data_IF_648125789005
#
_entry.id   IF_648125789005
#
_cell.length_a   1.000
_cell.length_b   1.000
_cell.length_c   1.000
_cell.angle_alpha   90.00
_cell.angle_beta   90.00
_cell.angle_gamma   90.00
#
_symmetry.space_group_name_H-M   'P 1'
#
loop_
_entity.id
_entity.type
_entity.pdbx_description
1 polymer ?
#
# COMPACT_ATOMS: atom_id res chain seq x y z
N UNK A 1 21.47 -31.19 1.10
CA UNK A 1 22.03 -30.77 0.08
C UNK A 1 20.70 -29.48 -0.20
N UNK A 2 20.66 -28.61 -0.06
CA UNK A 2 19.69 -27.04 -0.40
C UNK A 2 19.50 -27.82 -2.25
N UNK A 3 18.40 -27.93 -2.67
CA UNK A 3 17.83 -27.98 -3.47
C UNK A 3 16.86 -26.06 -4.05
N UNK A 4 18.09 -25.54 -4.89
CA UNK A 4 17.59 -24.40 -5.22
C UNK A 4 16.75 -24.35 -6.39
N UNK A 5 15.15 -24.17 -6.34
CA UNK A 5 14.55 -24.19 -7.34
C UNK A 5 14.63 -22.99 -8.39
N UNK A 6 14.92 -22.69 -9.06
CA UNK A 6 14.83 -21.21 -10.10
C UNK A 6 13.52 -21.35 -11.20
N UNK A 7 12.84 -20.62 -10.99
CA UNK A 7 11.71 -20.32 -12.28
C UNK A 7 12.37 -19.11 -12.91
N UNK A 8 11.90 -20.03 -14.45
CA UNK A 8 11.90 -18.96 -15.42
C UNK A 8 10.66 -18.84 -16.60
N UNK A 9 10.85 -17.79 -16.84
CA UNK A 9 9.85 -17.57 -17.99
C UNK A 9 10.18 -17.61 -19.45
N UNK A 10 9.83 -18.67 -20.68
CA UNK A 10 10.33 -18.91 -21.64
C UNK A 10 8.26 -18.12 -22.63
N UNK A 11 8.77 -17.22 -23.90
CA UNK A 11 7.62 -16.92 -24.51
C UNK A 11 6.74 -18.01 -25.15
N UNK A 12 6.18 -17.68 -26.21
CA UNK A 12 5.52 -18.95 -27.07
C UNK A 12 6.93 -19.33 -27.98
N UNK A 13 7.59 -19.29 -28.74
CA UNK A 13 8.82 -19.15 -28.96
C UNK A 13 9.81 -19.85 -28.33
N UNK A 14 10.09 -19.89 -27.16
CA UNK A 14 11.07 -20.92 -26.57
C UNK A 14 12.08 -19.69 -25.95
N UNK A 15 11.72 -18.36 -26.11
CA UNK A 15 12.80 -17.14 -25.92
C UNK A 15 13.28 -17.06 -24.12
N UNK A 16 13.92 -16.91 -23.82
CA UNK A 16 13.67 -16.54 -22.44
C UNK A 16 13.35 -15.50 -21.94
N UNK A 17 12.06 -15.09 -21.40
CA UNK A 17 11.86 -13.41 -20.70
C UNK A 17 12.47 -12.80 -19.55
N UNK A 18 13.12 -11.31 -19.09
CA UNK A 18 13.66 -11.07 -18.19
C UNK A 18 13.07 -9.67 -17.94
N UNK A 19 13.05 -9.25 -16.49
CA UNK A 19 12.31 -8.13 -16.39
C UNK A 19 11.33 -8.46 -15.72
N UNK A 20 10.32 -7.62 -15.55
CA UNK A 20 8.80 -7.44 -15.83
C UNK A 20 8.07 -8.37 -16.45
N UNK A 21 7.83 -9.34 -15.93
CA UNK A 21 6.87 -10.20 -17.06
C UNK A 21 5.14 -10.37 -16.31
N UNK A 22 4.75 -10.14 -17.40
CA UNK A 22 2.56 -10.00 -17.25
C UNK A 22 2.06 -11.56 -17.59
N UNK A 23 1.67 -11.90 -17.03
CA UNK A 23 1.08 -13.81 -17.62
C UNK A 23 -0.30 -13.42 -18.13
N UNK A 24 -0.99 -12.13 -18.01
CA UNK A 24 -2.05 -11.61 -18.47
C UNK A 24 -2.94 -12.00 -16.84
N UNK A 25 -2.61 -12.52 -15.91
CA UNK A 25 -3.42 -12.67 -14.72
C UNK A 25 -2.36 -12.30 -13.43
N UNK A 26 -0.92 -12.32 -13.56
CA UNK A 26 -0.09 -12.14 -12.30
C UNK A 26 1.07 -10.69 -13.09
N UNK A 27 1.76 -10.02 -12.41
CA UNK A 27 3.17 -9.51 -12.63
C UNK A 27 3.96 -10.61 -11.70
N UNK A 28 5.63 -10.50 -12.66
CA UNK A 28 6.09 -11.11 -12.08
C UNK A 28 7.74 -10.88 -12.40
N UNK A 29 8.79 -10.95 -11.74
CA UNK A 29 10.26 -10.24 -11.74
C UNK A 29 11.21 -11.47 -12.18
N UNK A 30 11.59 -11.51 -13.71
CA UNK A 30 12.89 -12.66 -14.01
C UNK A 30 14.11 -11.91 -13.88
N UNK A 31 14.97 -12.57 -13.30
CA UNK A 31 16.42 -11.93 -13.37
C UNK A 31 17.00 -13.02 -14.23
N UNK A 32 17.93 -12.57 -15.11
CA UNK A 32 18.44 -13.53 -15.83
C UNK A 32 19.36 -14.72 -15.16
N UNK A 33 20.11 -14.66 -14.10
CA UNK A 33 20.60 -15.51 -13.57
C UNK A 33 20.37 -16.21 -12.33
N UNK A 34 19.14 -15.45 -11.84
CA UNK A 34 18.72 -16.28 -10.89
C UNK A 34 17.27 -16.73 -10.67
N UNK A 35 16.65 -16.58 -11.89
CA UNK A 35 15.09 -16.41 -12.31
C UNK A 35 14.16 -15.15 -11.37
N UNK A 36 13.38 -15.95 -11.37
CA UNK A 36 11.90 -15.46 -10.68
C UNK A 36 12.02 -15.01 -9.00
N UNK A 37 12.05 -13.67 -8.90
CA UNK A 37 12.11 -12.85 -7.67
C UNK A 37 10.75 -13.97 -6.69
N UNK A 38 11.03 -13.78 -5.30
CA UNK A 38 10.17 -14.07 -4.57
C UNK A 38 10.58 -13.01 -2.82
N UNK A 39 9.69 -12.89 -2.47
CA UNK A 39 10.23 -12.49 -0.84
C UNK A 39 10.57 -11.24 -0.76
N UNK A 40 10.60 -10.21 -2.01
CA UNK A 40 11.67 -8.79 -1.91
C UNK A 40 11.29 -8.33 -2.82
N UNK A 41 11.55 -7.07 -2.58
CA UNK A 41 11.19 -5.58 -3.13
C UNK A 41 12.43 -5.89 -4.76
N UNK A 42 11.52 -4.86 -5.48
CA UNK A 42 12.27 -4.48 -6.75
C UNK A 42 12.18 -3.04 -7.11
N UNK A 43 13.19 -2.05 -7.12
CA UNK A 43 13.14 -0.86 -7.82
C UNK A 43 13.35 -0.98 -8.98
N UNK A 44 12.78 -0.74 -10.41
CA UNK A 44 13.00 -0.76 -11.71
C UNK A 44 13.43 0.97 -12.10
N UNK A 45 13.09 1.59 -11.31
CA UNK A 45 13.23 3.10 -11.61
C UNK A 45 12.54 4.39 -10.31
N UNK A 46 12.82 5.40 -10.62
CA UNK A 46 12.66 5.82 -8.73
C UNK A 46 11.16 6.05 -8.75
N UNK A 47 10.05 5.72 -9.75
CA UNK A 47 8.39 6.02 -10.01
C UNK A 47 8.08 4.38 -9.73
N UNK A 48 8.60 3.77 -9.71
CA UNK A 48 8.33 2.03 -10.21
C UNK A 48 8.83 1.24 -8.80
N UNK A 49 8.37 1.06 -8.37
CA UNK A 49 9.15 -0.06 -6.80
C UNK A 49 7.87 -1.39 -6.93
N UNK A 50 8.02 -2.19 -6.85
CA UNK A 50 7.47 -3.54 -6.73
C UNK A 50 7.99 -4.85 -5.46
N UNK A 51 6.57 -5.66 -4.76
CA UNK A 51 6.87 -5.86 -3.86
C UNK A 51 6.71 -7.24 -3.90
N UNK A 52 7.33 -8.32 -4.42
CA UNK A 52 7.03 -9.90 -5.51
C UNK A 52 6.44 -10.81 -3.82
N UNK A 53 6.08 -11.57 -4.02
CA UNK A 53 5.27 -12.16 -2.67
C UNK A 53 6.05 -13.59 -2.48
N UNK A 54 6.07 -14.67 -2.06
CA UNK A 54 6.48 -15.76 -1.66
C UNK A 54 6.07 -16.84 -2.99
N UNK A 55 5.11 -16.34 -3.61
CA UNK A 55 4.41 -17.22 -5.21
C UNK A 55 5.20 -16.43 -5.95
N UNK A 56 5.95 -15.20 -5.75
CA UNK A 56 6.72 -14.60 -6.53
C UNK A 56 5.65 -13.27 -7.52
N UNK A 57 4.87 -13.72 -7.48
CA UNK A 57 3.58 -12.45 -7.61
C UNK A 57 3.52 -11.23 -7.28
N UNK A 58 3.79 -9.94 -8.31
CA UNK A 58 3.44 -8.63 -7.51
C UNK A 58 2.32 -8.82 -6.66
N UNK A 59 2.66 -7.65 -5.52
CA UNK A 59 1.46 -7.71 -4.67
C UNK A 59 0.78 -6.70 -5.50
N UNK A 60 -0.61 -6.16 -5.94
CA UNK A 60 -1.69 -5.34 -6.48
C UNK A 60 -2.91 -5.03 -5.49
N UNK A 61 -3.18 -4.00 -5.86
CA UNK A 61 -4.13 -3.47 -5.26
C UNK A 61 -4.54 -3.88 -3.92
N UNK A 62 -3.91 -4.02 -2.91
CA UNK A 62 -3.23 -4.65 -1.60
C UNK A 62 -2.61 -3.71 -0.54
N UNK A 63 -2.70 -3.90 0.36
CA UNK A 63 -2.36 -3.69 1.63
C UNK A 63 -0.96 -4.32 2.11
N UNK A 64 0.11 -4.33 2.00
CA UNK A 64 1.20 -5.22 2.86
C UNK A 64 2.08 -4.79 3.83
N UNK A 65 1.58 -4.73 5.17
CA UNK A 65 1.42 -4.29 6.22
C UNK A 65 1.68 -2.79 6.32
N UNK A 66 2.43 -2.02 5.92
CA UNK A 66 2.20 -0.22 5.89
C UNK A 66 2.63 0.43 4.74
N UNK A 67 2.76 -0.66 3.56
CA UNK A 67 2.55 0.07 2.24
C UNK A 67 1.44 -0.39 1.23
N UNK A 68 1.16 0.17 0.59
CA UNK A 68 -0.34 -0.39 -0.26
C UNK A 68 0.41 0.03 -2.12
N UNK A 69 -0.25 -1.29 -2.53
CA UNK A 69 0.09 -1.39 -3.88
C UNK A 69 -1.29 -0.88 -5.09
N UNK A 70 -0.52 -0.12 -6.09
CA UNK A 70 -1.60 0.72 -6.87
C UNK A 70 -2.59 -0.63 -7.95
N UNK A 71 -3.31 -1.07 -8.48
CA UNK A 71 -4.01 -2.15 -9.63
C UNK A 71 -2.61 -2.18 -10.53
N UNK A 72 -1.64 -1.81 -11.12
CA UNK A 72 -0.79 -2.14 -11.70
C UNK A 72 0.44 -2.64 -10.89
N UNK A 73 1.07 -2.52 -9.77
CA UNK A 73 1.67 -3.61 -8.79
C UNK A 73 2.52 -1.95 -8.54
N UNK A 74 2.16 -1.06 -9.01
CA UNK A 74 3.76 0.08 -8.17
C UNK A 74 3.21 0.39 -6.90
N UNK A 75 4.78 0.09 -6.17
CA UNK A 75 4.21 1.20 -4.47
C UNK A 75 3.64 2.20 -4.89
N UNK A 76 2.39 2.72 -3.86
CA UNK A 76 2.09 4.19 -3.83
C UNK A 76 2.75 4.88 -3.12
N UNK A 77 3.08 6.24 -3.43
CA UNK A 77 3.54 7.21 -2.70
C UNK A 77 3.08 8.53 -2.68
N UNK A 78 3.61 9.30 -1.45
CA UNK A 78 2.92 10.94 -1.80
C UNK A 78 1.32 11.15 -1.92
N UNK A 79 0.70 10.13 -1.10
CA UNK A 79 -0.70 10.08 -1.64
C UNK A 79 -1.31 9.61 -0.31
N UNK A 80 -2.92 10.15 -0.56
CA UNK A 80 -3.50 9.26 0.54
C UNK A 80 -4.61 8.47 0.17
N UNK A 81 -4.82 6.86 0.88
CA UNK A 81 -5.47 5.82 0.47
C UNK A 81 -6.55 6.14 1.54
N UNK A 82 -7.79 5.99 1.37
CA UNK A 82 -8.54 6.29 2.38
C UNK A 82 -8.00 7.27 3.57
N UNK A 83 -7.99 6.62 4.63
CA UNK A 83 -7.48 7.67 5.77
C UNK A 83 -6.05 7.79 6.17
N UNK A 84 -5.09 6.96 5.42
CA UNK A 84 -3.75 6.71 5.21
C UNK A 84 -3.13 7.75 4.38
N UNK A 85 -1.89 8.62 4.84
CA UNK A 85 -1.20 8.78 3.86
C UNK A 85 -0.15 8.29 3.87
N UNK A 86 0.67 8.21 2.86
CA UNK A 86 1.87 7.35 2.40
C UNK A 86 2.85 8.54 1.86
N UNK A 87 3.99 8.22 2.87
CA UNK A 87 4.92 9.19 2.49
C UNK A 87 5.85 8.87 1.00
N UNK A 88 6.65 9.97 0.89
CA UNK A 88 7.65 9.49 -0.30
C UNK A 88 8.01 8.42 -0.64
N UNK A 89 8.15 7.37 0.32
CA UNK A 89 8.97 6.26 0.34
C UNK A 89 7.63 4.81 0.39
N UNK A 90 6.67 5.53 0.24
CA UNK A 90 4.94 4.79 -0.16
C UNK A 90 5.25 4.15 1.49
N UNK A 91 5.33 4.40 2.74
CA UNK A 91 5.07 4.05 3.23
C UNK A 91 4.08 5.09 4.41
N UNK A 92 3.11 4.17 5.54
CA UNK A 92 1.52 4.63 6.25
C UNK A 92 2.94 5.69 7.04
N UNK A 93 2.81 7.35 6.69
CA UNK A 93 3.33 8.08 7.90
C UNK A 93 2.23 8.19 9.29
N UNK A 94 2.88 7.18 10.43
CA UNK A 94 2.20 7.66 11.58
C UNK A 94 1.96 9.06 11.92
N UNK A 95 2.71 9.99 11.74
CA UNK A 95 2.77 11.43 12.44
C UNK A 95 2.09 12.50 11.57
N UNK A 96 1.49 11.89 10.45
CA UNK A 96 0.14 12.16 9.67
C UNK A 96 -1.49 11.60 10.41
N UNK A 97 -1.23 10.51 10.60
CA UNK A 97 -2.44 9.70 11.02
C UNK A 97 -2.31 10.50 12.41
N UNK A 98 -1.48 10.67 13.24
CA UNK A 98 -1.78 10.63 14.66
C UNK A 98 -2.34 12.46 14.25
N UNK A 99 -1.80 13.44 13.86
CA UNK A 99 -2.48 14.31 13.24
C UNK A 99 -3.39 14.41 13.12
N UNK A 100 -4.48 13.57 11.85
CA UNK A 100 -5.54 13.35 12.02
C UNK A 100 -6.53 13.37 12.53
N UNK A 101 -5.66 12.30 13.42
CA UNK A 101 -6.94 11.25 14.85
C UNK A 101 -7.05 12.47 15.54
N UNK A 102 -6.48 13.40 15.99
CA UNK A 102 -6.42 14.33 16.78
C UNK A 102 -7.07 15.80 16.38
N UNK A 103 -6.97 15.95 14.97
CA UNK A 103 -8.38 17.02 14.76
C UNK A 103 -9.75 16.76 14.79
N UNK A 104 -9.96 15.01 14.12
CA UNK A 104 -11.08 14.49 14.72
C UNK A 104 -12.01 14.26 16.13
N UNK A 105 -11.09 13.88 17.14
CA UNK A 105 -10.84 14.18 18.48
C UNK A 105 -11.19 15.23 18.68
N UNK A 106 -10.78 16.73 18.74
CA UNK A 106 -11.13 17.84 18.72
C UNK A 106 -12.48 18.03 18.40
N UNK A 107 -12.79 17.87 17.13
CA UNK A 107 -14.23 18.46 16.26
C UNK A 107 -15.10 17.51 17.11
N UNK A 108 -14.76 16.27 17.33
CA UNK A 108 -16.13 15.24 18.64
C UNK A 108 -16.03 16.16 19.53
N UNK A 109 -15.58 16.61 20.31
CA UNK A 109 -15.60 17.69 21.26
C UNK A 109 -15.88 18.41 21.46
N UNK A 110 -15.58 19.16 20.62
CA UNK A 110 -16.27 20.25 19.95
C UNK A 110 -18.13 20.08 20.12
N UNK A 111 -18.58 19.47 18.96
CA UNK A 111 -19.67 19.06 18.69
C UNK A 111 -20.45 18.32 19.95
N UNK A 112 -19.57 17.68 20.98
CA UNK A 112 -20.81 17.17 22.33
C UNK A 112 -20.71 18.79 23.31
N UNK A 113 -19.63 19.34 22.78
CA UNK A 113 -19.80 20.84 23.91
C UNK A 113 -20.99 21.29 23.36
N UNK A 114 -20.97 21.72 22.20
CA UNK A 114 -22.63 22.33 21.23
C UNK A 114 -24.04 21.59 21.64
N UNK A 115 -23.61 20.54 21.52
CA UNK A 115 -24.74 19.91 21.74
C UNK A 115 -25.29 19.94 23.58
N UNK A 116 -24.18 19.98 24.88
CA UNK A 116 -24.48 20.16 25.80
C UNK A 116 -24.87 21.80 26.02
N UNK A 117 -24.49 22.67 25.40
CA UNK A 117 -24.93 23.88 25.86
C UNK A 117 -26.06 24.23 25.00
N UNK A 118 -26.52 23.64 24.16
CA UNK A 118 -27.75 23.78 23.20
C UNK A 118 -28.84 23.03 25.15
N UNK A 119 -29.04 22.21 25.26
CA UNK A 119 -29.53 21.14 26.37
C UNK A 119 -29.38 22.03 26.99
N UNK A 120 -28.61 22.71 27.96
CA UNK A 120 -28.63 23.61 29.13
C UNK A 120 -29.66 25.04 28.86
N UNK A 121 -28.99 26.14 27.71
CA UNK A 121 -30.11 26.72 26.97
C UNK A 121 -31.52 26.23 27.40
N UNK A 122 -32.06 25.31 26.60
CA UNK A 122 -33.12 24.92 26.53
C UNK A 122 -34.26 24.30 27.79
N UNK A 123 -33.16 23.69 28.81
CA UNK A 123 -33.75 23.67 30.08
C UNK A 123 -34.05 24.94 30.94
N UNK A 124 -33.43 25.99 30.72
CA UNK A 124 -33.39 27.35 31.64
C UNK A 124 -34.54 27.72 30.58
N UNK A 125 -34.69 27.75 29.62
CA UNK A 125 -35.99 28.26 29.07
C UNK A 125 -37.39 27.79 29.08
N UNK A 126 -37.50 26.76 29.69
CA UNK A 126 -38.81 25.82 30.10
C UNK A 126 -38.91 26.24 31.79
N UNK A 127 -38.54 26.93 32.13
CA UNK A 127 -38.33 27.08 33.44
C UNK A 127 -39.45 28.85 32.97
#
# INVERSE_FOLDING_TARGET
MEIYRYWFYFNQNGELQTGLVDDGNSLYYIEKNTGMLTNTWKEINSKETYYFKENGKAAKDEWMDRYHFENDGILSKNKWIGIFHLNHSGRVSLTDYRNYLFIIFTLAIALIFLKLKKKYKDRIIKK
#
